data_IF_591610616256
#
_entry.id   IF_591610616256
#
_cell.length_a   1.000
_cell.length_b   1.000
_cell.length_c   1.000
_cell.angle_alpha   90.00
_cell.angle_beta   90.00
_cell.angle_gamma   90.00
#
_symmetry.space_group_name_H-M   'P 1'
#
loop_
_entity.id
_entity.type
_entity.pdbx_description
1 polymer ?
#
# COMPACT_ATOMS: atom_id res chain seq x y z
N UNK A 1 10.48 -11.07 -9.71
CA UNK A 1 9.38 -10.65 -8.57
C UNK A 1 9.81 -9.08 -8.48
N UNK A 2 10.91 -8.71 -8.17
CA UNK A 2 11.63 -7.48 -8.12
C UNK A 2 11.09 -6.32 -8.37
N UNK A 3 10.57 -6.75 -9.92
CA UNK A 3 10.26 -5.46 -10.70
C UNK A 3 8.72 -4.92 -10.24
N UNK A 4 7.99 -6.14 -9.77
CA UNK A 4 6.67 -5.41 -9.11
C UNK A 4 6.35 -4.80 -7.91
N UNK A 5 7.00 -5.28 -6.89
CA UNK A 5 7.44 -4.53 -6.08
C UNK A 5 8.12 -2.64 -6.34
N UNK A 6 9.03 -2.78 -6.68
CA UNK A 6 9.40 -1.14 -6.92
C UNK A 6 8.30 -0.30 -8.18
N UNK A 7 7.32 -1.45 -8.98
CA UNK A 7 6.57 -0.38 -9.80
C UNK A 7 5.71 -0.09 -8.96
N UNK A 8 4.79 -0.84 -7.67
CA UNK A 8 3.95 -0.54 -6.85
C UNK A 8 4.39 0.77 -5.73
N UNK A 9 6.09 0.65 -5.60
CA UNK A 9 6.51 1.52 -4.90
C UNK A 9 6.59 2.86 -5.53
N UNK A 10 7.16 3.03 -6.75
CA UNK A 10 6.90 4.26 -7.51
C UNK A 10 5.48 4.71 -8.24
N UNK A 11 4.21 3.65 -8.31
CA UNK A 11 2.89 4.35 -8.41
C UNK A 11 2.49 4.73 -7.01
N UNK A 12 2.89 4.35 -5.95
CA UNK A 12 2.27 4.86 -4.26
C UNK A 12 2.81 6.42 -4.47
N UNK A 13 4.33 6.29 -4.61
CA UNK A 13 4.62 8.03 -4.77
C UNK A 13 4.23 8.85 -6.06
N UNK A 14 3.86 8.45 -7.23
CA UNK A 14 3.10 9.23 -7.82
C UNK A 14 1.47 9.61 -7.83
N UNK A 15 0.95 8.68 -7.52
CA UNK A 15 -0.37 8.74 -6.43
C UNK A 15 -0.30 9.84 -5.72
N UNK A 16 0.93 10.73 -5.09
CA UNK A 16 1.09 11.88 -4.39
C UNK A 16 1.64 10.90 -2.65
N UNK A 17 2.03 10.07 -3.02
CA UNK A 17 2.69 9.16 -1.34
C UNK A 17 1.40 8.08 -1.01
N UNK A 18 1.99 8.01 0.15
CA UNK A 18 1.29 6.63 1.08
C UNK A 18 0.40 7.13 1.76
N UNK A 19 0.10 8.48 2.08
CA UNK A 19 -0.67 9.46 2.97
C UNK A 19 -2.32 9.56 2.00
N UNK A 20 -2.11 9.75 0.95
CA UNK A 20 -3.05 10.27 -0.22
C UNK A 20 -3.81 8.90 -0.14
N UNK A 21 -3.14 7.29 -0.45
CA UNK A 21 -4.08 6.51 -0.24
C UNK A 21 -4.21 5.72 0.49
N UNK A 22 -4.03 6.37 1.94
CA UNK A 22 -4.36 5.85 2.82
C UNK A 22 -5.88 6.79 3.47
N UNK A 23 -5.99 8.12 3.18
CA UNK A 23 -7.20 8.97 2.69
C UNK A 23 -8.32 8.28 1.87
N UNK A 24 -8.15 8.02 0.85
CA UNK A 24 -8.98 7.06 -0.33
C UNK A 24 -9.17 6.27 0.20
N UNK A 25 -8.48 5.03 0.92
CA UNK A 25 -9.01 3.86 1.55
C UNK A 25 -10.01 4.57 2.30
N UNK A 26 -9.98 5.41 3.64
CA UNK A 26 -10.86 5.97 4.60
C UNK A 26 -12.32 6.23 3.64
N UNK A 27 -12.34 7.19 3.17
CA UNK A 27 -13.25 7.72 2.45
C UNK A 27 -13.62 6.76 1.75
N UNK A 28 -12.94 5.64 0.85
CA UNK A 28 -13.96 4.85 0.14
C UNK A 28 -14.26 3.90 1.10
N UNK A 29 -14.51 4.02 2.70
CA UNK A 29 -15.24 3.20 3.16
C UNK A 29 -14.41 1.92 3.71
N UNK A 30 -13.58 1.48 3.08
CA UNK A 30 -12.24 0.81 4.25
C UNK A 30 -11.36 1.02 5.18
N UNK A 31 -11.84 2.00 6.03
CA UNK A 31 -10.84 2.70 7.38
C UNK A 31 -11.50 1.57 7.92
N UNK A 32 -12.46 0.42 8.28
CA UNK A 32 -11.94 -0.70 9.31
C UNK A 32 -10.99 -1.27 8.98
N UNK A 33 -10.94 -1.73 7.60
CA UNK A 33 -9.92 -2.87 7.16
C UNK A 33 -8.93 -2.40 6.62
N UNK A 34 -8.70 -1.20 6.60
CA UNK A 34 -7.27 -0.06 6.72
C UNK A 34 -6.51 -0.31 8.60
N UNK A 35 -7.74 0.04 9.17
CA UNK A 35 -7.03 0.01 10.47
C UNK A 35 -6.46 -1.32 10.97
N UNK A 36 -7.25 -2.51 10.47
CA UNK A 36 -6.02 -3.66 10.91
C UNK A 36 -4.62 -4.40 10.10
N UNK A 37 -4.48 -3.08 8.98
CA UNK A 37 -2.95 -3.15 8.31
C UNK A 37 -2.51 -2.26 9.00
N UNK A 38 -2.63 -1.30 9.94
CA UNK A 38 -2.19 -0.47 10.52
C UNK A 38 -1.93 -1.33 12.09
N UNK A 39 -2.76 -1.93 12.43
CA UNK A 39 -2.48 -2.22 13.98
C UNK A 39 -1.46 -3.41 14.13
N UNK A 40 -0.77 -3.20 14.84
CA UNK A 40 1.04 -3.94 15.57
C UNK A 40 -0.12 -5.16 16.24
N UNK A 41 -1.33 -5.47 16.55
CA UNK A 41 -1.57 -6.31 17.26
C UNK A 41 -3.07 -7.41 16.25
N UNK A 42 -3.29 -6.99 15.52
CA UNK A 42 -4.65 -7.69 14.37
C UNK A 42 -3.84 -8.27 13.44
N UNK A 43 -4.16 -9.20 13.15
CA UNK A 43 -3.82 -9.58 11.01
C UNK A 43 -4.46 -8.48 10.24
N UNK A 44 -3.91 -8.73 8.74
CA UNK A 44 -4.55 -7.80 7.52
C UNK A 44 -5.65 -8.55 7.43
N UNK A 45 -6.61 -7.92 7.45
CA UNK A 45 -7.80 -8.15 7.25
C UNK A 45 -7.78 -8.33 5.27
N UNK A 46 -8.52 -9.36 4.81
CA UNK A 46 -8.43 -9.65 3.30
C UNK A 46 -9.34 -8.28 2.50
N UNK A 47 -8.70 -8.11 1.88
CA UNK A 47 -10.19 -6.87 0.52
C UNK A 47 -9.93 -7.10 -0.71
N UNK A 48 -10.96 -7.29 -1.26
CA UNK A 48 -11.03 -7.67 -2.85
C UNK A 48 -10.49 -6.44 -3.78
N UNK A 49 -10.14 -6.65 -5.18
CA UNK A 49 -9.68 -6.24 -6.14
C UNK A 49 -10.53 -4.84 -6.88
N UNK A 50 -11.81 -5.03 -6.27
CA UNK A 50 -12.77 -3.96 -6.54
C UNK A 50 -13.17 -3.09 -5.63
N UNK A 51 -12.88 -3.95 -4.33
CA UNK A 51 -12.94 -2.90 -3.24
C UNK A 51 -11.91 -1.94 -2.90
N UNK A 52 -11.02 -2.19 -3.47
CA UNK A 52 -9.68 -1.25 -3.69
C UNK A 52 -9.66 -0.34 -4.99
N UNK A 53 -10.16 -1.09 -6.10
CA UNK A 53 -10.57 -0.42 -7.13
C UNK A 53 -11.63 0.95 -7.16
N UNK A 54 -12.81 0.73 -6.04
CA UNK A 54 -13.79 1.44 -5.67
C UNK A 54 -13.36 2.51 -4.91
N UNK A 55 -12.05 2.16 -4.14
CA UNK A 55 -11.35 3.13 -3.12
C UNK A 55 -11.13 3.73 -3.38
N UNK A 56 -9.96 3.87 -4.14
CA UNK A 56 -8.51 4.39 -4.78
C UNK A 56 -8.66 4.92 -6.03
N UNK A 57 -10.03 4.28 -6.94
CA UNK A 57 -10.26 5.15 -8.09
C UNK A 57 -10.10 4.02 -9.25
N UNK A 58 -10.41 3.79 -10.12
CA UNK A 58 -10.30 2.81 -11.46
C UNK A 58 -8.76 3.63 -12.69
N UNK A 59 -8.61 5.03 -12.57
CA UNK A 59 -7.97 5.31 -12.76
C UNK A 59 -6.40 5.45 -12.22
N UNK A 60 -6.32 5.56 -10.92
CA UNK A 60 -5.09 4.99 -10.41
C UNK A 60 -4.59 3.76 -10.41
N UNK A 61 -5.63 2.85 -10.13
CA UNK A 61 -5.24 1.36 -10.37
C UNK A 61 -4.97 0.79 -11.91
N UNK A 62 -5.16 1.68 -12.91
CA UNK A 62 -4.98 1.57 -14.45
C UNK A 62 -3.75 1.86 -14.47
N UNK A 63 -3.13 3.30 -13.82
CA UNK A 63 -1.78 3.67 -13.93
C UNK A 63 -0.90 2.09 -13.40
N UNK A 64 -1.62 1.82 -12.37
CA UNK A 64 -0.52 0.41 -11.87
C UNK A 64 -0.45 -0.49 -13.04
N UNK A 65 -1.16 -0.67 -13.80
CA UNK A 65 -1.81 -1.96 -14.54
C UNK A 65 -0.82 -1.16 -15.84
N UNK A 66 -0.81 -0.38 -16.30
CA UNK A 66 -0.18 0.08 -17.46
C UNK A 66 1.49 0.18 -17.10
N UNK A 67 2.01 0.38 -15.91
CA UNK A 67 3.70 0.01 -15.64
C UNK A 67 3.60 -0.93 -15.67
N UNK A 68 3.07 -1.99 -15.39
CA UNK A 68 3.36 -3.55 -15.28
C UNK A 68 2.68 -4.46 -16.90
N UNK A 69 2.47 -3.35 -17.44
CA UNK A 69 1.66 -3.95 -18.87
C UNK A 69 1.04 -4.99 -19.11
N UNK A 70 -0.16 -4.69 -17.68
CA UNK A 70 -1.52 -6.16 -17.31
C UNK A 70 -2.57 -5.27 -17.40
N UNK A 71 -3.98 -5.50 -17.44
CA UNK A 71 -5.55 -5.06 -17.25
C UNK A 71 -5.21 -4.55 -15.48
N UNK A 72 -6.46 -3.66 -15.56
CA UNK A 72 -7.08 -2.69 -14.61
C UNK A 72 -7.29 -4.07 -12.99
N UNK A 73 -8.27 -5.51 -13.76
CA UNK A 73 -8.47 -6.24 -12.72
C UNK A 73 -7.34 -6.80 -12.08
N UNK A 74 -6.33 -7.55 -13.09
CA UNK A 74 -4.97 -7.82 -12.78
C UNK A 74 -4.10 -7.09 -11.53
N UNK A 75 -4.31 -5.68 -12.03
CA UNK A 75 -3.45 -4.96 -11.52
C UNK A 75 -4.44 -4.78 -9.48
N UNK A 76 -5.85 -4.87 -9.74
CA UNK A 76 -6.26 -4.23 -8.62
C UNK A 76 -5.91 -5.85 -7.33
N UNK A 77 -6.05 -6.68 -8.35
CA UNK A 77 -5.80 -7.91 -7.61
C UNK A 77 -4.84 -8.10 -6.78
N UNK A 78 -3.61 -7.48 -7.50
CA UNK A 78 -1.44 -7.40 -6.91
C UNK A 78 -1.93 -6.23 -6.13
N UNK A 79 -2.75 -5.43 -5.76
CA UNK A 79 -2.52 -4.32 -5.17
C UNK A 79 -3.48 -4.99 -3.87
N UNK A 80 -4.40 -6.10 -3.90
CA UNK A 80 -4.89 -6.81 -2.92
C UNK A 80 -4.05 -7.27 -2.13
N UNK A 81 -3.54 -8.24 -2.60
CA UNK A 81 -2.27 -8.74 -2.02
C UNK A 81 -1.17 -8.48 -1.19
N UNK A 82 -0.60 -7.22 -1.81
CA UNK A 82 0.53 -6.25 -1.53
C UNK A 82 -0.05 -5.21 -0.64
N UNK A 83 -0.88 -4.47 -0.89
CA UNK A 83 -1.13 -3.16 -0.45
C UNK A 83 -1.10 -3.04 1.09
N UNK A 84 -1.99 -4.28 1.81
CA UNK A 84 -2.07 -4.52 3.00
C UNK A 84 -0.59 -4.59 4.02
N UNK A 85 -0.01 -5.45 3.36
CA UNK A 85 1.75 -6.09 3.68
C UNK A 85 2.46 -4.96 3.54
N UNK A 86 2.40 -4.04 2.78
CA UNK A 86 3.35 -2.90 2.74
C UNK A 86 2.94 -2.05 3.83
N UNK A 87 1.63 -1.50 3.81
CA UNK A 87 0.97 -0.88 4.98
C UNK A 87 1.32 -1.23 6.13
N UNK A 88 1.11 -2.39 6.74
CA UNK A 88 1.72 -2.84 8.04
C UNK A 88 2.90 -2.99 8.06
N UNK A 89 3.85 -3.17 7.18
CA UNK A 89 5.19 -3.11 7.00
C UNK A 89 5.89 -1.69 7.79
N UNK A 90 5.03 -0.59 7.23
CA UNK A 90 5.59 1.06 7.70
C UNK A 90 4.70 0.90 8.73
N UNK A 91 3.49 0.81 9.21
CA UNK A 91 3.14 1.07 10.95
C UNK A 91 3.66 0.38 11.88
N UNK A 92 5.22 -0.10 12.40
CA UNK A 92 5.21 -1.03 13.39
C UNK A 92 4.51 -0.34 14.65
N UNK A 93 4.11 0.95 14.60
CA UNK A 93 3.90 1.27 15.93
C UNK A 93 2.55 2.01 16.19
N UNK A 94 1.85 1.17 14.73
CA UNK A 94 -0.07 1.36 15.01
C UNK A 94 -0.12 2.16 13.85
N UNK A 95 0.74 2.95 13.51
CA UNK A 95 0.74 4.44 12.89
C UNK A 95 1.79 4.47 11.80
N UNK A 96 1.68 5.09 9.79
CA UNK A 96 2.40 4.79 9.38
C UNK A 96 3.64 6.14 9.76
N UNK A 97 4.90 5.51 9.84
CA UNK A 97 5.74 6.93 9.66
C UNK A 97 6.25 7.57 8.99
N UNK A 98 6.30 8.77 9.78
CA UNK A 98 6.25 10.23 9.21
C UNK A 98 7.23 10.50 7.72
N UNK A 99 8.56 9.48 7.72
CA UNK A 99 9.41 9.55 6.73
C UNK A 99 8.74 8.27 5.70
N UNK A 100 7.86 7.29 5.79
CA UNK A 100 7.35 6.94 4.68
C UNK A 100 5.89 8.01 3.85
N UNK A 101 6.14 9.05 4.17
CA UNK A 101 5.10 9.98 3.30
C UNK A 101 6.40 11.01 2.66
N UNK A 102 7.24 10.71 3.02
CA UNK A 102 8.21 11.88 2.58
C UNK A 102 8.69 10.94 1.03
N UNK A 103 9.29 9.61 1.36
CA UNK A 103 10.06 8.96 0.49
C UNK A 103 9.87 7.26 1.46
N UNK A 104 8.71 6.73 0.49
CA UNK A 104 8.26 5.11 0.87
C UNK A 104 9.61 4.04 1.06
N UNK A 105 11.01 4.44 0.01
CA UNK A 105 12.13 3.75 -0.27
C UNK A 105 12.80 3.45 0.86
N UNK A 106 13.09 4.75 1.65
CA UNK A 106 13.90 5.24 2.51
C UNK A 106 13.13 4.54 3.94
N UNK A 107 11.78 4.71 3.90
CA UNK A 107 11.33 4.49 5.47
C UNK A 107 11.56 2.38 5.39
N UNK A 108 11.19 1.94 4.10
CA UNK A 108 11.24 0.71 4.31
C UNK A 108 12.43 -0.16 4.58
N UNK A 109 13.80 0.88 3.94
CA UNK A 109 15.15 0.69 4.57
C UNK A 109 15.12 0.64 5.92
N UNK A 110 15.09 1.46 6.58
CA UNK A 110 15.04 2.04 7.92
C UNK A 110 14.49 0.50 8.84
N UNK A 111 13.29 0.15 8.32
CA UNK A 111 12.45 -1.05 8.68
C UNK A 111 13.20 -2.39 8.92
N UNK A 112 13.75 -2.56 7.66
CA UNK A 112 14.85 -3.52 7.18
C UNK A 112 15.94 -3.42 8.50
N UNK A 113 16.34 -2.30 8.26
CA UNK A 113 17.70 -2.01 9.23
C UNK A 113 17.07 -2.06 10.62
N UNK A 114 16.16 -1.80 11.33
CA UNK A 114 15.46 -2.18 12.76
C UNK A 114 15.12 -3.77 12.90
N UNK A 115 14.99 -4.44 11.78
CA UNK A 115 15.00 -5.83 11.73
C UNK A 115 16.56 -6.58 11.71
N UNK A 116 17.62 -6.20 11.49
CA UNK A 116 18.49 -7.13 11.16
C UNK A 116 19.35 -6.43 12.47
N UNK A 117 19.38 -5.30 12.78
CA UNK A 117 20.21 -4.54 14.31
C UNK A 117 19.23 -4.78 15.59
N UNK A 118 18.19 -5.50 15.54
CA UNK A 118 17.37 -5.98 17.21
C UNK A 118 18.06 -7.03 17.48
#
# INVERSE_FOLDING_TARGET
MRGKYQAILSWVEEQGGIQVLLEKLQSGGLGAILSTWLSNQQGNQPVSGEQLESALGTNAVSDLGQKLGVDTSTASSLLAEQLPKIIDALSPQGEVSAQANNDLLSAGMELLKGKLFR
#
